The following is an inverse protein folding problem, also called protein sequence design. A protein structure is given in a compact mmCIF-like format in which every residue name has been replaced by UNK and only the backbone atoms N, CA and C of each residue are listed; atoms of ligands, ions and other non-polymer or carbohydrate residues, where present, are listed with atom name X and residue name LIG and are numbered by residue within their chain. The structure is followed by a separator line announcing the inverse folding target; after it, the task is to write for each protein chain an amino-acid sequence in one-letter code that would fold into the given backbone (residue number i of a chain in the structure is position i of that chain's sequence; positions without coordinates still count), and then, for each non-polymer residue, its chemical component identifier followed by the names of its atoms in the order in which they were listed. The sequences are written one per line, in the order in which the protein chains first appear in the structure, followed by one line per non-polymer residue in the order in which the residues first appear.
data_IF_376169528387
#
_entry.id   IF_376169528387
#
_cell.length_a   1.000
_cell.length_b   1.000
_cell.length_c   1.000
_cell.angle_alpha   90.00
_cell.angle_beta   90.00
_cell.angle_gamma   90.00
#
_symmetry.space_group_name_H-M   'P 1'
#
loop_
_entity.id
_entity.type
_entity.pdbx_description
1 polymer ?
#
# COMPACT_ATOMS: atom_id res chain seq x y z
N UNK A 1 -3.62 -14.52 -21.37
CA UNK A 1 -2.74 -13.71 -20.24
C UNK A 1 -3.56 -12.26 -21.14
N UNK A 2 -3.41 -11.05 -20.75
CA UNK A 2 -3.51 -9.96 -21.78
C UNK A 2 -2.95 -9.05 -20.93
N UNK A 3 -2.19 -8.07 -22.74
CA UNK A 3 -1.29 -7.34 -21.57
C UNK A 3 -2.38 -6.13 -22.56
N UNK A 4 -1.98 -5.42 -21.76
CA UNK A 4 -2.24 -3.64 -22.06
C UNK A 4 -0.96 -2.69 -21.54
N UNK A 5 -1.05 -1.99 -22.82
CA UNK A 5 -0.22 -0.66 -21.81
C UNK A 5 -1.01 0.71 -21.33
N UNK A 6 -1.18 1.15 -19.93
CA UNK A 6 -1.59 2.20 -19.24
C UNK A 6 -1.17 3.69 -19.46
N UNK A 7 -2.09 4.25 -19.89
CA UNK A 7 -1.62 5.71 -20.37
C UNK A 7 -1.59 6.42 -18.45
N UNK A 8 -0.66 7.67 -19.00
CA UNK A 8 -0.74 8.58 -17.87
C UNK A 8 -2.39 8.82 -17.20
N UNK A 9 -2.82 9.00 -18.13
CA UNK A 9 -4.58 9.71 -17.60
C UNK A 9 -5.25 8.70 -17.51
N UNK A 10 -4.72 7.55 -17.84
CA UNK A 10 -5.74 6.32 -16.81
C UNK A 10 -5.27 6.01 -15.37
N UNK A 11 -3.90 6.39 -15.61
CA UNK A 11 -3.40 6.23 -14.47
C UNK A 11 -3.72 7.28 -12.75
N UNK A 12 -4.16 8.49 -13.89
CA UNK A 12 -4.25 9.65 -12.90
C UNK A 12 -6.11 9.23 -12.65
N UNK A 13 -7.39 9.16 -13.50
CA UNK A 13 -8.01 8.25 -13.30
C UNK A 13 -8.73 7.29 -12.04
N UNK A 14 -7.52 6.11 -12.24
CA UNK A 14 -7.53 5.15 -11.05
C UNK A 14 -7.27 5.59 -9.95
N UNK A 15 -6.21 6.56 -9.80
CA UNK A 15 -5.65 6.95 -8.65
C UNK A 15 -7.20 7.97 -8.16
N UNK A 16 -7.45 8.81 -8.99
CA UNK A 16 -8.38 9.61 -7.92
C UNK A 16 -10.06 9.06 -8.11
N UNK A 17 -10.57 8.36 -8.63
CA UNK A 17 -11.91 7.98 -8.49
C UNK A 17 -12.01 6.89 -7.51
N UNK A 18 -10.72 6.59 -6.71
CA UNK A 18 -10.79 5.51 -5.55
C UNK A 18 -10.18 6.54 -4.09
N UNK A 19 -9.34 7.22 -4.15
CA UNK A 19 -8.81 7.54 -3.33
C UNK A 19 -8.61 9.07 -2.92
N UNK A 20 -9.21 10.35 -4.05
CA UNK A 20 -9.47 11.40 -3.88
C UNK A 20 -11.12 11.70 -2.72
N UNK A 21 -11.14 11.32 -1.48
CA UNK A 21 -12.08 11.46 -0.50
C UNK A 21 -11.37 12.79 0.31
N UNK A 22 -12.26 12.41 1.68
CA UNK A 22 -11.84 13.15 3.24
C UNK A 22 -12.11 11.68 3.50
N UNK A 23 -11.03 11.17 4.30
CA UNK A 23 -10.49 9.92 4.82
C UNK A 23 -10.46 10.14 5.91
N UNK A 24 -11.05 9.58 7.02
CA UNK A 24 -11.01 9.33 8.64
C UNK A 24 -10.11 8.66 9.07
N UNK A 25 -9.41 8.62 9.44
CA UNK A 25 -8.12 7.28 9.22
C UNK A 25 -7.43 7.51 10.87
N UNK A 26 -7.03 6.42 11.86
CA UNK A 26 -6.01 6.13 12.07
C UNK A 26 -4.72 5.31 11.88
N UNK A 27 -3.39 5.93 12.31
CA UNK A 27 -2.01 5.53 12.33
C UNK A 27 -1.46 5.45 12.68
N UNK A 28 -0.98 3.65 12.67
CA UNK A 28 0.09 3.45 13.78
C UNK A 28 1.17 2.65 12.57
N UNK A 29 2.26 3.08 13.73
CA UNK A 29 3.83 2.86 13.67
C UNK A 29 4.52 2.34 14.70
N UNK A 30 4.87 0.97 14.04
CA UNK A 30 5.92 0.17 14.75
C UNK A 30 6.73 -0.12 14.72
N UNK A 31 8.01 -0.57 15.31
CA UNK A 31 9.25 -1.00 15.19
C UNK A 31 9.04 -2.35 14.49
N UNK A 32 9.59 -2.74 13.25
CA UNK A 32 9.36 -4.06 12.53
C UNK A 32 9.42 -5.38 12.95
N UNK A 33 10.80 -5.41 14.26
CA UNK A 33 12.05 -6.12 14.57
C UNK A 33 10.83 -6.83 15.95
N UNK A 34 10.78 -5.84 17.10
CA UNK A 34 10.08 -6.09 18.41
C UNK A 34 8.56 -5.85 18.46
N UNK A 35 7.94 -5.17 17.15
CA UNK A 35 6.49 -4.99 17.15
C UNK A 35 5.94 -3.93 17.87
N UNK A 36 7.01 -3.01 19.04
CA UNK A 36 6.36 -2.11 19.45
C UNK A 36 6.36 -0.75 18.54
N UNK A 37 5.22 -0.01 19.10
CA UNK A 37 4.12 0.95 18.58
C UNK A 37 5.31 2.43 19.02
N UNK A 38 6.07 2.77 18.12
CA UNK A 38 6.56 4.12 17.88
C UNK A 38 6.01 5.03 18.08
N UNK A 39 5.00 5.35 17.45
CA UNK A 39 3.62 6.30 17.27
C UNK A 39 2.39 5.80 16.93
N UNK A 40 1.42 6.35 17.77
CA UNK A 40 -0.37 6.78 17.08
C UNK A 40 -1.18 7.55 17.05
N UNK A 41 -1.73 7.87 16.36
CA UNK A 41 -2.80 9.24 16.27
C UNK A 41 -3.62 8.81 15.08
N UNK A 42 -4.54 9.68 15.35
CA UNK A 42 -6.13 10.13 14.57
C UNK A 42 -5.23 10.92 13.45
N UNK A 43 -5.87 10.89 12.10
CA UNK A 43 -5.71 11.67 10.90
C UNK A 43 -7.13 12.10 10.06
N UNK A 44 -6.67 12.71 9.28
CA UNK A 44 -7.90 13.50 8.22
C UNK A 44 -6.77 13.23 7.05
N UNK A 45 -7.13 12.18 6.12
CA UNK A 45 -6.44 12.69 4.65
C UNK A 45 -7.31 12.99 3.81
N UNK A 46 -7.55 14.57 3.52
CA UNK A 46 -8.23 15.01 2.53
C UNK A 46 -7.67 14.64 1.00
N UNK A 47 -7.94 14.11 0.71
CA UNK A 47 -7.60 14.48 -1.42
C UNK A 47 -8.64 14.89 -2.34
N UNK A 48 -9.10 16.28 -2.49
CA UNK A 48 -9.93 16.29 -3.48
C UNK A 48 -9.59 17.15 -5.00
N UNK A 49 -10.42 16.10 -5.69
CA UNK A 49 -10.67 16.78 -6.98
C UNK A 49 -11.33 17.90 -7.42
N UNK A 50 -10.26 19.16 -7.76
CA UNK A 50 -10.75 20.66 -8.21
C UNK A 50 -11.43 20.44 -9.49
N UNK A 51 -10.33 19.67 -10.19
CA UNK A 51 -11.29 19.44 -11.71
C UNK A 51 -10.47 18.36 -12.43
N UNK A 52 -11.09 17.54 -13.62
CA UNK A 52 -9.98 16.88 -14.11
C UNK A 52 -8.42 16.89 -14.25
N UNK A 53 -7.61 18.31 -14.07
CA UNK A 53 -6.87 17.94 -14.29
C UNK A 53 -5.90 18.73 -13.23
N UNK A 54 -6.48 18.93 -11.74
CA UNK A 54 -6.13 19.45 -10.65
C UNK A 54 -6.52 18.75 -8.99
N UNK A 55 -5.69 18.30 -8.26
CA UNK A 55 -6.33 18.15 -6.68
C UNK A 55 -4.85 18.58 -5.55
N UNK A 56 -5.85 18.47 -4.64
CA UNK A 56 -5.55 19.10 -3.97
C UNK A 56 -5.04 18.03 -2.27
N UNK A 57 -3.87 18.11 -2.00
CA UNK A 57 -3.91 16.63 -0.79
C UNK A 57 -3.68 17.21 0.68
N UNK A 58 -3.94 17.21 1.32
CA UNK A 58 -3.39 17.64 3.15
C UNK A 58 -3.99 16.82 3.67
N UNK A 59 -2.74 16.05 4.59
CA UNK A 59 -3.04 15.70 5.67
C UNK A 59 -3.30 16.29 7.13
N UNK A 60 -3.89 15.97 8.44
CA UNK A 60 -4.09 16.50 9.38
C UNK A 60 -3.80 15.71 10.39
N UNK A 61 -2.82 15.58 11.38
CA UNK A 61 -2.63 14.60 12.40
C UNK A 61 -3.03 14.99 13.85
N UNK A 62 -3.50 14.29 14.01
CA UNK A 62 -4.62 14.59 15.63
C UNK A 62 -4.20 13.77 17.01
N UNK A 63 -3.42 13.98 17.60
CA UNK A 63 -2.34 13.71 18.71
C UNK A 63 -3.57 13.45 19.96
N UNK A 64 -2.80 12.65 20.64
CA UNK A 64 -3.93 12.16 22.02
C UNK A 64 -4.03 13.44 23.01
N UNK A 65 -2.78 14.37 23.01
CA UNK A 65 -3.20 15.65 23.61
C UNK A 65 -3.83 16.79 23.17
N UNK A 66 -4.68 16.13 22.22
CA UNK A 66 -5.91 17.41 21.60
C UNK A 66 -4.94 18.06 20.16
N UNK A 67 -3.47 18.42 20.52
CA UNK A 67 -2.53 18.93 19.54
C UNK A 67 -2.91 18.21 17.96
N UNK A 68 -3.20 19.35 17.23
CA UNK A 68 -2.79 18.55 15.77
C UNK A 68 -1.75 19.35 14.85
N UNK A 69 -1.75 18.65 13.22
CA UNK A 69 -0.15 18.98 12.75
C UNK A 69 -0.81 18.93 11.29
N UNK A 70 -1.31 20.09 10.41
CA UNK A 70 -1.80 20.11 9.30
C UNK A 70 -0.42 21.23 8.22
N UNK A 71 0.53 21.06 8.65
CA UNK A 71 1.77 21.64 7.56
C UNK A 71 3.02 21.19 7.94
N UNK A 72 3.47 21.20 6.93
CA UNK A 72 4.72 20.17 6.47
C UNK A 72 5.25 19.39 5.28
N UNK A 73 6.65 18.74 5.42
CA UNK A 73 7.08 17.60 4.48
C UNK A 73 6.23 16.43 4.27
N UNK A 74 5.20 16.08 5.43
CA UNK A 74 4.33 14.84 5.72
C UNK A 74 3.24 15.84 5.55
N UNK A 75 2.42 17.03 5.93
CA UNK A 75 1.05 17.18 5.81
C UNK A 75 1.07 18.15 4.54
N UNK A 76 1.29 18.43 3.71
CA UNK A 76 1.23 19.57 2.67
C UNK A 76 0.80 20.84 3.43
N UNK A 77 0.18 22.08 2.36
CA UNK A 77 -0.97 21.29 1.46
C UNK A 77 0.11 21.01 -0.01
N UNK A 78 -0.54 20.62 -0.18
CA UNK A 78 0.24 20.30 -1.90
C UNK A 78 -1.09 20.07 -2.93
N UNK A 79 -0.46 20.29 -4.27
CA UNK A 79 -1.25 20.13 -5.12
C UNK A 79 -0.86 19.78 -6.38
N UNK A 80 -1.40 18.64 -7.18
CA UNK A 80 -1.04 17.96 -8.06
C UNK A 80 -1.63 18.49 -8.95
N UNK A 81 -0.45 18.77 -10.09
CA UNK A 81 -1.66 18.89 -11.70
C UNK A 81 -1.16 17.28 -12.73
N UNK A 82 -1.96 17.14 -13.24
CA UNK A 82 -1.96 15.84 -14.19
C UNK A 82 -0.66 16.06 -14.77
N UNK A 83 -0.96 17.02 -15.69
CA UNK A 83 0.14 17.02 -16.89
C UNK A 83 1.86 17.05 -16.06
N UNK A 84 1.52 17.51 -14.95
CA UNK A 84 3.43 17.73 -14.61
C UNK A 84 3.67 16.34 -13.79
N UNK A 85 2.83 15.96 -12.88
CA UNK A 85 2.84 15.23 -11.75
C UNK A 85 2.36 14.06 -12.37
N UNK A 86 1.89 13.25 -13.42
CA UNK A 86 1.90 11.97 -14.04
C UNK A 86 2.26 12.00 -15.21
N UNK A 87 2.74 11.24 -15.58
CA UNK A 87 3.92 10.96 -16.82
C UNK A 87 4.04 9.15 -17.50
N UNK A 88 4.58 8.80 -18.50
CA UNK A 88 4.88 7.69 -18.65
C UNK A 88 5.44 6.64 -17.78
N UNK A 89 6.12 7.11 -16.71
CA UNK A 89 6.76 6.94 -15.77
C UNK A 89 5.94 6.47 -14.42
N UNK A 90 4.80 7.10 -14.23
CA UNK A 90 4.04 6.96 -13.48
C UNK A 90 3.95 8.92 -12.87
N UNK A 91 2.94 8.28 -11.34
CA UNK A 91 2.56 9.38 -10.83
C UNK A 91 3.64 10.12 -9.72
N UNK A 92 4.05 11.26 -9.53
CA UNK A 92 4.99 12.12 -8.85
C UNK A 92 3.85 12.83 -7.62
N UNK A 93 4.99 11.63 -6.36
CA UNK A 93 4.02 12.94 -4.88
C UNK A 93 4.60 14.04 -4.72
N UNK A 94 3.87 14.94 -4.97
CA UNK A 94 4.24 16.62 -4.81
C UNK A 94 5.51 16.57 -3.45
N UNK A 95 5.29 16.22 -2.49
CA UNK A 95 6.45 15.65 -1.68
C UNK A 95 7.55 15.53 -1.71
N UNK A 96 7.51 14.41 -3.13
CA UNK A 96 8.57 14.05 -3.45
C UNK A 96 10.00 14.97 -4.49
N UNK A 97 8.96 16.06 -4.88
CA UNK A 97 9.70 17.26 -6.24
C UNK A 97 11.16 17.57 -5.28
N UNK A 98 10.87 18.05 -4.00
CA UNK A 98 12.30 18.26 -3.21
C UNK A 98 13.19 17.36 -2.99
N UNK A 99 12.97 15.92 -3.06
CA UNK A 99 14.23 15.06 -2.89
C UNK A 99 14.34 13.99 -4.56
N UNK A 100 14.16 15.11 -5.08
CA UNK A 100 14.94 14.21 -6.99
C UNK A 100 13.64 13.48 -7.91
N UNK A 101 12.29 14.08 -6.93
CA UNK A 101 11.15 13.06 -7.68
C UNK A 101 11.90 11.22 -7.89
N UNK A 102 12.54 11.15 -6.81
CA UNK A 102 13.28 9.27 -7.01
C UNK A 102 11.76 8.42 -6.63
N UNK A 103 10.75 9.08 -6.38
CA UNK A 103 9.34 8.11 -5.87
C UNK A 103 8.14 8.25 -7.14
N UNK A 104 7.65 7.37 -7.21
CA UNK A 104 6.79 7.18 -8.43
C UNK A 104 5.54 6.23 -7.62
N UNK A 105 4.18 6.61 -8.10
CA UNK A 105 3.12 5.83 -7.98
C UNK A 105 2.45 5.05 -8.83
N UNK A 106 1.83 4.04 -9.11
CA UNK A 106 1.00 2.94 -9.98
C UNK A 106 -0.22 2.55 -9.23
N UNK A 107 -1.04 2.70 -10.23
CA UNK A 107 -2.54 2.36 -9.59
C UNK A 107 -3.17 1.52 -11.24
N UNK A 108 -4.17 1.03 -9.91
CA UNK A 108 -4.63 -0.42 -11.03
C UNK A 108 -6.12 0.07 -11.34
N UNK A 109 -7.07 -0.10 -12.38
CA UNK A 109 -8.68 -0.04 -12.41
C UNK A 109 -9.53 0.39 -10.97
N UNK A 110 -8.89 -0.23 -10.32
CA UNK A 110 -9.75 -0.86 -8.91
C UNK A 110 -9.61 0.64 -7.57
N UNK A 111 -8.23 1.01 -7.93
CA UNK A 111 -7.69 1.82 -7.07
C UNK A 111 -6.33 1.46 -6.17
N UNK A 112 -6.52 0.17 -6.20
CA UNK A 112 -5.19 -0.42 -5.46
C UNK A 112 -4.20 -0.21 -6.09
N UNK A 113 -2.50 -0.14 -5.77
CA UNK A 113 -1.39 0.65 -5.97
C UNK A 113 -0.54 0.27 -5.15
N UNK A 114 0.53 1.11 -5.32
CA UNK A 114 1.67 1.30 -4.42
C UNK A 114 1.98 2.93 -4.53
N UNK A 115 2.84 3.48 -4.22
CA UNK A 115 3.94 4.63 -3.86
C UNK A 115 5.31 3.93 -3.51
N UNK A 116 6.47 3.92 -4.53
CA UNK A 116 7.67 3.22 -4.16
C UNK A 116 8.62 4.02 -4.64
N UNK A 117 10.20 4.13 -4.44
CA UNK A 117 10.80 4.28 -5.09
C UNK A 117 11.21 3.47 -6.53
N UNK A 118 11.49 4.63 -6.90
CA UNK A 118 12.46 3.78 -8.52
C UNK A 118 13.67 3.02 -8.54
N UNK A 119 14.45 3.58 -7.83
CA UNK A 119 15.83 2.70 -7.07
C UNK A 119 16.54 2.29 -5.96
N UNK A 120 16.43 1.92 -5.31
CA UNK A 120 17.50 1.98 -3.65
C UNK A 120 18.81 2.30 -3.83
N UNK A 121 18.83 3.40 -3.08
CA UNK A 121 20.12 4.15 -3.01
C UNK A 121 20.73 4.15 -2.13
N UNK A 122 22.10 3.84 -1.78
CA UNK A 122 23.14 3.67 -0.83
C UNK A 122 23.10 5.00 0.08
N UNK A 123 22.90 4.50 1.45
CA UNK A 123 22.75 5.98 2.37
C UNK A 123 21.72 6.86 1.90
N UNK A 124 20.33 6.28 1.88
CA UNK A 124 19.33 6.98 1.66
C UNK A 124 18.29 6.38 2.30
N UNK A 125 17.35 7.11 3.39
CA UNK A 125 16.07 6.79 3.79
C UNK A 125 15.20 6.57 2.86
N UNK A 126 14.51 5.29 2.61
CA UNK A 126 13.44 4.78 1.57
C UNK A 126 12.10 4.77 1.98
N UNK A 127 10.85 4.58 1.59
CA UNK A 127 9.69 4.43 2.13
C UNK A 127 9.24 4.08 0.71
N UNK A 128 7.82 3.14 1.01
CA UNK A 128 7.03 2.49 -0.08
C UNK A 128 5.64 2.20 0.75
N UNK A 129 4.51 2.58 0.05
CA UNK A 129 3.12 2.74 0.61
C UNK A 129 2.51 1.29 -0.25
N UNK A 130 1.39 0.48 -0.09
CA UNK A 130 0.54 -0.07 -1.11
C UNK A 130 -0.65 0.24 -0.21
N UNK A 131 -2.04 -0.03 -1.21
CA UNK A 131 -2.81 0.77 -1.50
C UNK A 131 -3.86 -0.12 -1.57
N UNK A 132 -4.81 -0.63 -0.78
CA UNK A 132 -6.02 -1.65 -0.34
C UNK A 132 -7.32 -0.53 -0.44
N UNK A 133 -8.03 0.64 -1.42
CA UNK A 133 -9.89 0.81 -1.00
C UNK A 133 -10.40 -0.62 -1.34
N UNK A 134 -11.32 -0.14 -0.45
CA UNK A 134 -12.87 -0.48 -1.02
C UNK A 134 -13.96 0.43 -0.42
N UNK A 135 -14.63 0.92 -1.54
CA UNK A 135 -15.31 1.99 -1.88
C UNK A 135 -15.16 3.23 -0.63
N UNK A 136 -15.82 2.83 0.80
CA UNK A 136 -15.99 3.72 1.85
C UNK A 136 -14.55 3.76 2.84
N UNK A 137 -14.17 2.38 2.62
CA UNK A 137 -12.92 1.93 3.21
C UNK A 137 -11.75 1.58 2.62
N UNK A 138 -10.73 1.75 3.45
CA UNK A 138 -9.55 1.55 2.65
C UNK A 138 -8.52 1.51 3.42
N UNK A 139 -7.32 0.80 3.61
CA UNK A 139 -6.03 0.98 4.28
C UNK A 139 -4.92 1.17 3.07
N UNK A 140 -3.95 1.08 3.98
CA UNK A 140 -2.12 1.20 3.71
C UNK A 140 -1.23 0.60 4.48
N UNK A 141 -0.81 0.14 3.95
CA UNK A 141 0.79 -0.41 4.74
C UNK A 141 2.06 -0.24 3.91
N UNK A 142 3.03 0.36 4.67
CA UNK A 142 4.29 0.85 4.09
C UNK A 142 4.83 0.29 5.06
N UNK A 143 6.42 -0.03 4.59
CA UNK A 143 7.92 -0.11 5.13
C UNK A 143 8.81 0.65 4.91
N UNK A 144 9.41 1.66 5.69
CA UNK A 144 10.52 2.38 5.61
C UNK A 144 11.77 2.12 5.96
N UNK A 145 12.93 2.12 5.26
CA UNK A 145 14.13 1.90 5.53
C UNK A 145 14.97 2.70 6.21
N UNK A 146 15.90 2.10 6.80
CA UNK A 146 16.87 3.91 6.96
C UNK A 146 18.17 3.82 5.96
N UNK A 147 19.19 4.62 6.19
CA UNK A 147 20.24 4.89 5.10
C UNK A 147 21.31 3.50 5.36
N UNK A 148 20.87 2.59 6.28
CA UNK A 148 21.64 1.43 6.31
C UNK A 148 20.85 0.34 5.33
N UNK A 149 19.84 0.49 4.93
CA UNK A 149 18.91 -0.48 4.66
C UNK A 149 17.85 -1.50 5.15
N UNK A 150 18.23 -1.38 6.76
CA UNK A 150 17.40 -2.04 7.92
C UNK A 150 15.86 -1.66 7.51
N UNK A 151 15.37 -2.47 7.77
CA UNK A 151 13.82 -2.19 8.23
C UNK A 151 13.26 -1.49 9.53
N UNK A 152 13.42 0.05 9.49
CA UNK A 152 13.49 0.82 10.49
C UNK A 152 11.59 1.46 10.99
N UNK A 153 10.61 1.52 10.41
CA UNK A 153 9.55 1.75 10.42
C UNK A 153 8.30 0.90 9.55
N UNK A 154 7.46 -0.05 10.37
CA UNK A 154 6.32 -0.77 9.79
C UNK A 154 5.16 0.38 9.58
N UNK A 155 4.20 0.89 8.99
CA UNK A 155 2.95 2.02 9.06
C UNK A 155 1.97 1.12 8.60
N UNK A 156 0.64 1.38 9.39
CA UNK A 156 -0.58 0.88 8.97
C UNK A 156 -1.63 1.73 8.90
N UNK A 157 -2.24 2.10 7.84
CA UNK A 157 -2.70 3.39 8.23
C UNK A 157 -4.53 2.75 7.79
N UNK A 158 -5.62 3.32 8.29
CA UNK A 158 -6.71 2.57 8.14
C UNK A 158 -7.70 3.77 8.34
N UNK A 159 -8.16 3.93 7.60
CA UNK A 159 -9.03 4.87 6.72
C UNK A 159 -10.62 4.56 6.70
N UNK A 160 -11.63 5.45 6.88
CA UNK A 160 -13.14 5.40 6.33
C UNK A 160 -13.31 6.71 6.41
N UNK A 161 -14.35 6.99 5.61
CA UNK A 161 -14.62 8.17 4.76
C UNK A 161 -16.23 8.89 5.11
N UNK A 162 -16.58 7.79 5.58
CA UNK A 162 -17.87 7.93 6.60
C UNK A 162 -17.94 8.61 7.75
N UNK A 163 -17.01 7.68 8.58
CA UNK A 163 -17.09 7.71 10.59
C UNK A 163 -15.69 7.97 10.59
N UNK A 164 -15.71 8.38 12.03
CA UNK A 164 -14.81 8.31 12.82
C UNK A 164 -14.99 8.31 14.12
N UNK A 165 -14.28 7.34 14.72
CA UNK A 165 -13.87 5.78 14.77
C UNK A 165 -14.79 5.07 13.32
N UNK A 166 -13.84 4.62 12.44
CA UNK A 166 -14.46 3.57 11.79
C UNK A 166 -14.86 2.36 12.33
N UNK A 167 -16.52 2.25 12.04
CA UNK A 167 -16.97 1.14 12.35
C UNK A 167 -16.52 -0.30 11.84
N UNK A 168 -15.40 -0.29 11.04
CA UNK A 168 -14.98 -1.19 10.25
C UNK A 168 -13.85 -1.93 10.68
N UNK A 169 -12.94 -0.54 10.94
CA UNK A 169 -11.76 -0.92 11.87
C UNK A 169 -11.05 -1.21 13.09
N UNK A 170 -10.81 -2.11 13.57
CA UNK A 170 -10.89 -1.99 14.90
C UNK A 170 -9.68 -1.21 16.02
N UNK A 171 -9.89 -0.91 17.20
CA UNK A 171 -9.20 -0.11 17.55
C UNK A 171 -7.45 -0.67 17.70
N UNK A 172 -7.60 -1.99 17.92
CA UNK A 172 -6.29 -2.84 18.06
C UNK A 172 -4.45 -2.19 17.27
N UNK A 173 -4.16 -1.95 17.67
CA UNK A 173 -2.54 -1.40 17.38
C UNK A 173 -1.90 -2.73 17.95
N UNK A 174 -1.58 -3.41 18.51
CA UNK A 174 -0.45 -4.36 19.19
C UNK A 174 -0.72 -5.42 17.76
N UNK A 175 0.60 -6.09 17.64
CA UNK A 175 1.25 -6.80 16.37
C UNK A 175 -0.14 -8.72 17.14
N UNK A 176 -0.54 -9.18 15.84
CA UNK A 176 -0.93 -10.40 16.15
C UNK A 176 0.14 -11.49 16.47
N UNK A 177 -0.37 -12.75 16.98
CA UNK A 177 0.72 -13.92 16.55
C UNK A 177 0.22 -14.61 15.20
N UNK A 178 -0.87 -14.59 14.73
CA UNK A 178 -1.44 -15.30 13.58
C UNK A 178 -2.72 -14.87 13.41
N UNK A 179 -3.46 -15.24 12.36
CA UNK A 179 -5.05 -15.28 12.04
C UNK A 179 -5.23 -16.42 11.12
N UNK A 180 -6.10 -16.55 11.18
CA UNK A 180 -6.87 -17.95 11.04
C UNK A 180 -7.41 -17.68 9.32
N UNK A 181 -6.68 -18.03 8.34
CA UNK A 181 -7.13 -17.99 7.07
C UNK A 181 -7.10 -19.37 6.30
N UNK A 182 -8.30 -20.04 6.05
CA UNK A 182 -8.39 -21.14 5.69
C UNK A 182 -9.68 -21.29 4.29
N UNK A 183 -9.38 -22.02 3.53
CA UNK A 183 -9.98 -21.98 2.38
C UNK A 183 -9.59 -22.39 0.97
N UNK A 184 -10.05 -22.90 -0.22
CA UNK A 184 -9.55 -22.50 -1.12
C UNK A 184 -10.02 -21.09 -2.04
N UNK A 185 -9.28 -20.23 -2.80
CA UNK A 185 -9.43 -18.70 -3.38
C UNK A 185 -9.01 -19.10 -4.74
N UNK A 186 -9.79 -18.31 -5.54
CA UNK A 186 -9.49 -17.92 -7.23
C UNK A 186 -9.53 -16.57 -7.23
N UNK A 187 -8.96 -16.17 -8.32
CA UNK A 187 -9.06 -14.79 -8.31
C UNK A 187 -9.04 -14.15 -9.81
N UNK A 188 -8.21 -12.89 -9.89
CA UNK A 188 -7.66 -12.29 -10.52
C UNK A 188 -6.40 -11.59 -10.14
N UNK A 189 -5.17 -12.22 -10.99
CA UNK A 189 -4.19 -11.24 -10.88
C UNK A 189 -3.94 -9.75 -12.16
N UNK A 190 -3.15 -8.79 -11.26
CA UNK A 190 -3.10 -7.56 -12.10
C UNK A 190 -1.55 -7.75 -11.95
N UNK A 191 -0.61 -7.38 -13.39
CA UNK A 191 0.69 -6.76 -12.76
C UNK A 191 1.11 -5.54 -13.32
N UNK A 192 1.38 -4.42 -12.92
CA UNK A 192 1.51 -3.54 -13.40
C UNK A 192 3.57 -2.85 -13.33
N UNK A 193 4.34 -2.87 -14.85
CA UNK A 193 5.23 -3.11 -14.52
C UNK A 193 6.04 -1.42 -14.60
N UNK A 194 7.33 -0.59 -14.12
CA UNK A 194 7.77 0.40 -14.21
C UNK A 194 7.32 1.23 -15.04
N UNK A 195 7.24 0.51 -16.50
CA UNK A 195 6.78 0.85 -17.65
C UNK A 195 5.11 1.22 -18.21
N UNK A 196 4.01 1.31 -17.21
CA UNK A 196 3.33 1.25 -17.07
C UNK A 196 2.36 -0.27 -18.25
N UNK A 197 3.34 -1.49 -18.37
CA UNK A 197 2.49 -2.40 -18.89
C UNK A 197 2.06 -3.35 -18.11
N UNK A 198 0.23 -3.32 -18.34
CA UNK A 198 -0.41 -4.32 -17.29
C UNK A 198 -0.35 -5.56 -18.20
N UNK A 199 -0.22 -6.49 -17.35
CA UNK A 199 -0.88 -8.26 -17.47
C UNK A 199 -1.74 -8.98 -16.65
N UNK A 200 -2.94 -8.81 -16.78
CA UNK A 200 -3.78 -9.73 -16.23
C UNK A 200 -4.13 -10.97 -16.67
N UNK A 201 -4.39 -11.70 -15.32
CA UNK A 201 -4.07 -13.20 -15.29
C UNK A 201 -5.44 -13.98 -14.16
N UNK A 202 -6.20 -14.55 -15.06
CA UNK A 202 -7.97 -14.99 -14.39
C UNK A 202 -7.37 -16.24 -14.08
N UNK A 203 -8.40 -16.84 -13.42
CA UNK A 203 -8.13 -17.88 -12.15
C UNK A 203 -7.17 -18.22 -11.86
N UNK A 204 -6.77 -17.63 -11.21
CA UNK A 204 -5.60 -17.85 -10.33
C UNK A 204 -5.87 -18.40 -8.62
N UNK A 205 -5.34 -19.31 -8.29
CA UNK A 205 -5.31 -20.07 -7.10
C UNK A 205 -4.65 -19.42 -6.66
N UNK A 206 -5.35 -19.18 -5.16
CA UNK A 206 -4.70 -18.94 -3.90
C UNK A 206 -5.21 -19.29 -2.27
N UNK A 207 -4.56 -20.25 -1.73
CA UNK A 207 -4.79 -20.14 -0.57
C UNK A 207 -3.47 -20.34 0.26
N UNK A 208 -3.80 -20.33 1.69
CA UNK A 208 -2.33 -20.13 2.82
C UNK A 208 -1.14 -21.30 2.51
N UNK A 209 -1.44 -21.76 2.68
CA UNK A 209 -0.20 -23.13 2.12
C UNK A 209 1.11 -22.11 1.03
N UNK A 210 0.41 -21.92 0.34
CA UNK A 210 0.83 -21.84 -1.21
C UNK A 210 1.66 -20.39 -0.84
N UNK A 211 0.80 -19.28 0.04
CA UNK A 211 1.13 -18.08 0.38
C UNK A 211 2.58 -18.45 1.38
N UNK A 212 2.59 -19.17 2.14
CA UNK A 212 3.20 -19.69 3.58
C UNK A 212 4.55 -19.98 2.29
N UNK A 213 4.56 -21.33 1.62
CA UNK A 213 5.24 -21.38 0.50
C UNK A 213 6.53 -20.52 -0.28
N UNK A 214 5.73 -19.42 -0.35
CA UNK A 214 6.47 -18.24 -1.27
C UNK A 214 7.67 -17.23 -0.16
N UNK A 215 7.56 -17.53 1.41
CA UNK A 215 7.79 -17.02 2.06
C UNK A 215 8.89 -17.74 3.36
N UNK A 216 8.89 -19.09 3.20
CA UNK A 216 10.14 -19.47 4.20
C UNK A 216 11.42 -20.27 3.92
N UNK A 217 11.46 -19.74 2.17
CA UNK A 217 12.49 -19.61 1.12
C UNK A 217 13.60 -18.31 1.30
N UNK A 218 13.66 -17.45 2.52
CA UNK A 218 14.21 -16.18 2.61
C UNK A 218 14.60 -15.89 3.76
N UNK A 219 15.99 -16.38 4.54
CA UNK A 219 16.11 -15.88 5.92
C UNK A 219 15.96 -14.74 6.73
N UNK A 220 16.19 -14.00 5.32
CA UNK A 220 16.09 -12.20 5.78
C UNK A 220 14.66 -11.53 5.43
N UNK A 221 13.53 -12.74 5.08
CA UNK A 221 12.20 -12.03 5.79
C UNK A 221 11.63 -12.22 6.90
N UNK A 222 11.04 -10.87 7.44
CA UNK A 222 10.00 -10.83 8.26
C UNK A 222 8.87 -10.85 7.67
N UNK A 223 8.11 -12.06 8.64
CA UNK A 223 6.53 -12.11 8.51
C UNK A 223 6.00 -11.29 9.41
N UNK A 224 5.13 -10.22 9.49
CA UNK A 224 4.23 -9.66 10.92
C UNK A 224 3.05 -9.53 10.87
N UNK A 225 2.16 -10.36 11.76
CA UNK A 225 0.92 -9.86 11.62
C UNK A 225 0.17 -8.75 12.24
N UNK A 226 -0.62 -7.84 11.47
CA UNK A 226 -1.27 -6.58 12.04
C UNK A 226 -2.44 -6.93 12.37
N UNK A 227 -2.90 -6.16 13.42
CA UNK A 227 -4.68 -6.35 13.11
C UNK A 227 -5.07 -5.92 12.13
N UNK A 228 -6.55 -6.48 12.46
CA UNK A 228 -7.81 -6.02 10.98
C UNK A 228 -7.41 -7.33 9.68
N UNK A 229 -6.70 -8.44 10.25
CA UNK A 229 -6.27 -9.68 8.98
C UNK A 229 -5.41 -8.73 8.20
N UNK A 230 -4.63 -7.93 8.34
CA UNK A 230 -3.86 -7.74 7.31
C UNK A 230 -2.29 -8.18 7.76
N UNK A 231 -1.52 -8.32 6.69
CA UNK A 231 -0.27 -9.13 7.08
C UNK A 231 0.98 -8.82 6.25
N UNK A 232 2.27 -8.68 6.88
CA UNK A 232 3.19 -7.91 5.86
C UNK A 232 4.44 -9.01 5.93
N UNK A 233 5.17 -8.89 4.47
CA UNK A 233 6.16 -10.21 4.42
C UNK A 233 7.22 -9.09 3.80
N UNK A 234 8.36 -8.82 4.36
CA UNK A 234 9.05 -7.42 3.93
C UNK A 234 10.71 -8.00 4.44
N UNK A 235 12.01 -7.80 3.55
CA UNK A 235 13.10 -8.39 4.00
C UNK A 235 13.74 -7.05 5.34
N UNK A 236 14.22 -7.68 6.51
CA UNK A 236 14.80 -6.93 7.54
C UNK A 236 15.75 -5.89 7.17
N UNK A 237 16.71 -6.73 5.86
CA UNK A 237 17.87 -5.29 5.19
C UNK A 237 17.89 -5.86 4.03
N UNK A 238 17.79 -4.33 3.51
CA UNK A 238 17.75 -4.52 1.69
C UNK A 238 18.80 -4.35 1.04
N UNK A 239 19.90 -4.59 0.36
CA UNK A 239 20.89 -3.76 -0.65
C UNK A 239 20.81 -3.56 -1.94
N UNK A 240 21.35 -2.04 -2.43
CA UNK A 240 20.55 -1.90 -3.80
C UNK A 240 21.34 -2.58 -5.14
N UNK A 241 22.24 -3.79 -4.59
CA UNK A 241 22.23 -4.89 -6.10
C UNK A 241 21.29 -6.08 -5.92
N UNK A 242 20.75 -5.96 -4.93
CA UNK A 242 19.86 -7.46 -5.00
C UNK A 242 18.02 -7.19 -5.10
N UNK A 243 17.70 -7.99 -5.29
CA UNK A 243 16.70 -8.39 -6.05
C UNK A 243 15.57 -8.52 -4.59
N UNK A 244 14.79 -7.98 -4.46
CA UNK A 244 13.56 -8.31 -3.02
C UNK A 244 11.92 -7.89 -3.31
N UNK A 245 11.47 -8.34 -2.67
CA UNK A 245 9.85 -7.73 -2.62
C UNK A 245 9.54 -7.34 -1.34
N UNK A 246 8.18 -6.28 -1.37
CA UNK A 246 7.61 -6.35 -0.16
C UNK A 246 6.04 -6.80 -0.44
N UNK A 247 5.22 -7.42 0.38
CA UNK A 247 4.13 -8.04 -0.32
C UNK A 247 3.00 -7.92 1.11
N UNK A 248 2.03 -7.42 1.25
CA UNK A 248 1.11 -7.02 2.08
C UNK A 248 -0.57 -7.66 1.41
N UNK A 249 -0.99 -8.90 2.85
CA UNK A 249 -2.05 -9.39 2.51
C UNK A 249 -3.02 -9.20 3.20
N UNK A 250 -4.23 -9.24 3.07
CA UNK A 250 -5.05 -8.74 3.74
C UNK A 250 -6.55 -9.79 3.54
N UNK A 251 -7.37 -10.05 4.38
CA UNK A 251 -8.54 -11.50 4.81
C UNK A 251 -9.67 -10.26 4.72
N UNK A 252 -10.49 -9.57 4.34
CA UNK A 252 -11.86 -8.88 4.23
C UNK A 252 -12.38 -10.40 4.40
N UNK A 253 -13.21 -9.99 5.79
CA UNK A 253 -14.48 -10.86 6.37
C UNK A 253 -15.85 -9.91 6.75
N UNK A 254 -15.80 -8.95 6.92
CA UNK A 254 -16.99 -8.12 7.14
C UNK A 254 -18.45 -7.64 6.16
N UNK A 255 -19.39 -8.75 6.68
CA UNK A 255 -20.99 -8.76 5.74
C UNK A 255 -20.68 -9.70 4.94
N UNK A 256 -20.88 -9.41 3.82
CA UNK A 256 -21.17 -10.66 2.86
C UNK A 256 -19.44 -10.58 1.91
N UNK A 257 -18.79 -9.91 2.55
CA UNK A 257 -17.32 -9.74 1.88
C UNK A 257 -16.70 -10.60 2.91
N UNK A 258 -16.06 -11.99 1.43
CA UNK A 258 -15.29 -12.75 2.19
C UNK A 258 -14.59 -12.83 0.85
N UNK A 259 -13.16 -11.90 1.04
CA UNK A 259 -12.66 -11.87 -0.06
C UNK A 259 -10.45 -11.77 0.37
N UNK A 260 -9.71 -12.43 -0.59
CA UNK A 260 -8.47 -11.90 0.07
C UNK A 260 -8.12 -11.26 -0.96
N UNK A 261 -7.38 -10.05 -0.17
CA UNK A 261 -6.59 -9.19 -1.15
C UNK A 261 -4.88 -9.43 -1.22
N UNK A 262 -3.95 -9.57 -2.12
CA UNK A 262 -2.46 -9.43 -2.05
C UNK A 262 -2.06 -8.14 -2.82
N UNK A 263 -1.06 -7.58 -2.14
CA UNK A 263 -0.19 -6.75 -3.10
C UNK A 263 0.88 -6.49 -2.85
N UNK A 264 2.23 -6.85 -3.72
CA UNK A 264 3.56 -6.91 -4.09
C UNK A 264 4.12 -5.73 -4.99
N UNK A 265 5.17 -5.39 -4.32
CA UNK A 265 6.07 -4.55 -4.84
C UNK A 265 7.69 -5.57 -5.61
N UNK A 266 8.08 -5.59 -6.45
CA UNK A 266 9.29 -6.27 -6.99
C UNK A 266 10.36 -5.40 -6.87
N UNK A 267 11.33 -5.32 -6.85
CA UNK A 267 12.63 -5.08 -7.44
C UNK A 267 13.95 -5.59 -7.68
N UNK A 268 14.22 -5.47 -8.54
CA UNK A 268 15.23 -6.53 -9.27
C UNK A 268 16.59 -5.35 -9.13
N UNK A 269 17.82 -6.17 -8.52
CA UNK A 269 19.36 -5.51 -8.69
C UNK A 269 18.69 -3.93 -8.02
N UNK A 270 17.86 -4.09 -6.95
CA UNK A 270 17.52 -2.46 -6.55
C UNK A 270 16.28 -1.72 -6.93
N UNK A 271 15.94 -1.87 -8.12
CA UNK A 271 15.46 -1.04 -9.32
C UNK A 271 13.84 -1.70 -9.00
N UNK A 272 12.81 -0.81 -9.24
CA UNK A 272 11.40 -1.12 -9.24
C UNK A 272 10.97 -1.35 -10.47
N UNK A 273 10.71 -3.11 -10.55
CA UNK A 273 10.13 -3.75 -11.63
C UNK A 273 8.75 -3.64 -11.64
N UNK A 274 8.10 -3.79 -10.94
CA UNK A 274 6.32 -3.70 -11.24
C UNK A 274 6.08 -4.52 -9.93
N UNK A 275 4.58 -3.46 -9.68
CA UNK A 275 3.87 -3.48 -8.48
C UNK A 275 2.64 -4.83 -9.18
N UNK A 276 2.08 -5.66 -8.38
CA UNK A 276 1.46 -6.82 -8.28
C UNK A 276 0.04 -6.59 -7.61
N UNK A 277 -1.00 -7.11 -7.97
CA UNK A 277 -2.41 -7.12 -6.97
C UNK A 277 -2.87 -8.46 -7.21
N UNK A 278 -3.58 -9.22 -6.60
CA UNK A 278 -4.15 -10.12 -6.98
C UNK A 278 -5.48 -10.24 -5.56
N UNK A 279 -7.15 -10.26 -6.60
CA UNK A 279 -8.12 -10.27 -5.94
C UNK A 279 -8.38 -11.61 -6.23
N UNK A 280 -8.98 -12.14 -4.75
CA UNK A 280 -9.33 -13.50 -4.68
C UNK A 280 -10.85 -13.81 -3.62
N UNK A 281 -11.78 -14.94 -4.36
CA UNK A 281 -12.52 -15.00 -3.55
C UNK A 281 -13.10 -16.38 -3.63
N UNK A 282 -13.42 -17.05 -2.09
CA UNK A 282 -13.45 -18.29 -1.55
C UNK A 282 -14.58 -19.01 -2.82
N UNK A 283 -13.76 -20.22 -2.74
CA UNK A 283 -14.99 -21.37 -3.87
C UNK A 283 -16.39 -21.72 -2.66
N UNK A 284 -16.82 -21.34 -3.43
CA UNK A 284 -18.10 -21.70 -3.06
C UNK A 284 -18.40 -23.32 -2.69
N UNK A 285 -17.94 -24.26 -1.84
CA UNK A 285 -18.43 -25.84 -1.21
C UNK A 285 -19.66 -25.64 -1.82
N UNK A 286 -20.05 -25.98 -3.29
CA UNK A 286 -21.21 -26.57 -3.18
C UNK A 286 -21.41 -27.99 -2.98
N UNK A 287 -22.33 -27.70 -1.65
CA UNK A 287 -22.98 -29.04 -0.85
C UNK A 287 -23.20 -29.65 -1.47
#
# INVERSE_FOLDING_TARGET
MDENKITPAQLWTNYTTYNCRKWLGFWTKWNPHTGEVLDSFDSIRHIQLIDDSRMKHQNTFIYKDGSSKNTGPMNGPWEYLKDRDCDEHGMIHPSSRKIGNDARAFFVQNGGGTWTIMRVKEKKIFFFELFFPDHFKRFSNGVQYDAEGNAARLTLIREDNRSRPSLYWSKEIDFRKDFDTKGEFYGTEITLSANLIQLTKTNCHWNREYWEKQHRSDANKSVVYLPDKVMTSFPARVHPSLSFHVKVFCHYTEGDQNEVREETIYFENGAFSHFKQGIYFPVDKKS
#
